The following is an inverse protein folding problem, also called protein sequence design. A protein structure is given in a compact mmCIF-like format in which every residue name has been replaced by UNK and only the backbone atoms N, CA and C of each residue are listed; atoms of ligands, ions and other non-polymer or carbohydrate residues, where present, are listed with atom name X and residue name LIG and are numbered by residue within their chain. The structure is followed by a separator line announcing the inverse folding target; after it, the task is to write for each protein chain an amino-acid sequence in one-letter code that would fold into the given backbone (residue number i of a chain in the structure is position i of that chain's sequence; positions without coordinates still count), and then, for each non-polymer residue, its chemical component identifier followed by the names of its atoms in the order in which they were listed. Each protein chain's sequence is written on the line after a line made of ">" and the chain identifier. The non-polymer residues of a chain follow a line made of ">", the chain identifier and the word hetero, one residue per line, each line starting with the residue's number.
data_IF_193111538643
#
_entry.id   IF_193111538643
#
_cell.length_a   1.000
_cell.length_b   1.000
_cell.length_c   1.000
_cell.angle_alpha   90.00
_cell.angle_beta   90.00
_cell.angle_gamma   90.00
#
_symmetry.space_group_name_H-M   'P 1'
#
loop_
_entity.id
_entity.type
_entity.pdbx_description
1 polymer ?
#
# COMPACT_ATOMS: atom_id res chain seq x y z
N UNK A 1 9.06 -20.67 21.30
CA UNK A 1 10.52 -19.43 20.65
C UNK A 1 10.18 -19.40 18.98
N UNK A 2 9.80 -18.44 19.07
CA UNK A 2 9.48 -17.76 17.70
C UNK A 2 10.69 -17.34 17.02
N UNK A 3 10.44 -17.52 15.60
CA UNK A 3 11.31 -17.17 14.59
C UNK A 3 11.43 -16.26 14.06
N UNK A 4 11.99 -15.21 14.40
CA UNK A 4 12.12 -13.87 13.80
C UNK A 4 12.77 -14.42 12.41
N UNK A 5 12.19 -14.00 11.43
CA UNK A 5 11.98 -14.77 10.22
C UNK A 5 13.25 -13.91 9.80
N UNK A 6 13.35 -12.47 9.64
CA UNK A 6 14.50 -12.17 9.76
C UNK A 6 14.61 -10.91 10.76
N UNK A 7 16.55 -10.30 10.50
CA UNK A 7 17.18 -10.23 11.75
C UNK A 7 18.27 -9.29 11.55
N UNK A 8 17.70 -8.77 10.29
CA UNK A 8 18.90 -7.92 9.72
C UNK A 8 18.16 -6.99 8.50
N UNK A 9 18.10 -5.60 8.66
CA UNK A 9 17.63 -4.92 7.25
C UNK A 9 18.86 -4.30 6.53
N UNK A 10 18.89 -4.81 5.54
CA UNK A 10 19.80 -3.93 4.29
C UNK A 10 19.65 -2.84 3.23
N UNK A 11 20.27 -2.09 3.33
CA UNK A 11 19.96 -0.64 2.26
C UNK A 11 21.14 -0.09 1.37
N UNK A 12 20.61 -0.01 -0.05
CA UNK A 12 20.96 0.26 -0.89
C UNK A 12 20.68 2.12 -1.64
N UNK A 13 21.74 2.57 -1.55
CA UNK A 13 21.39 4.44 -1.92
C UNK A 13 21.83 4.11 -3.60
N UNK A 14 21.45 5.05 -4.60
CA UNK A 14 21.89 5.40 -5.87
C UNK A 14 21.42 6.84 -6.30
N UNK A 15 22.35 7.21 -6.96
CA UNK A 15 22.28 8.62 -7.76
C UNK A 15 20.70 8.96 -8.43
N UNK A 16 20.19 7.61 -8.98
CA UNK A 16 19.48 7.66 -10.08
C UNK A 16 18.07 7.15 -9.16
N UNK A 17 16.38 7.57 -9.02
CA UNK A 17 15.71 6.82 -8.86
C UNK A 17 15.52 5.54 -9.43
N UNK A 18 15.45 4.86 -10.31
CA UNK A 18 15.23 3.77 -10.80
C UNK A 18 16.51 2.74 -11.13
N UNK A 19 17.59 2.67 -11.14
CA UNK A 19 18.70 2.29 -11.18
C UNK A 19 20.45 2.53 -10.40
N UNK A 20 21.30 1.85 -10.70
CA UNK A 20 22.58 2.06 -9.90
C UNK A 20 22.68 2.02 -8.76
N UNK A 21 21.51 1.22 -7.55
CA UNK A 21 21.68 0.65 -6.10
C UNK A 21 22.88 0.01 -6.12
N UNK A 22 23.67 0.82 -4.86
CA UNK A 22 24.74 -0.34 -4.11
C UNK A 22 24.45 -0.14 -2.70
N UNK A 23 25.16 -1.11 -2.21
CA UNK A 23 25.73 -0.88 -1.11
C UNK A 23 27.11 -0.04 -0.09
N UNK A 24 26.50 0.86 0.77
CA UNK A 24 27.11 1.64 1.02
C UNK A 24 27.77 1.77 1.99
N UNK A 25 29.52 1.77 2.42
CA UNK A 25 30.19 1.58 3.19
C UNK A 25 29.48 2.23 4.44
N UNK A 26 29.28 2.28 5.45
CA UNK A 26 28.49 2.65 6.42
C UNK A 26 27.29 2.34 6.64
N UNK A 27 26.08 2.26 5.82
CA UNK A 27 24.76 1.88 5.97
C UNK A 27 24.98 0.00 6.08
N UNK A 28 25.97 -0.45 6.65
CA UNK A 28 25.86 -1.60 6.80
C UNK A 28 24.23 -2.23 7.36
N UNK A 29 24.55 -3.40 7.34
CA UNK A 29 23.20 -4.45 7.57
C UNK A 29 23.14 -4.09 9.21
N UNK A 30 21.54 -3.59 9.13
CA UNK A 30 20.81 -2.64 10.50
C UNK A 30 20.68 -4.03 10.93
N UNK A 31 21.13 -4.21 12.20
CA UNK A 31 20.90 -5.57 12.86
C UNK A 31 18.97 -5.06 13.43
N UNK A 32 18.51 -6.38 13.53
CA UNK A 32 16.74 -6.36 13.71
C UNK A 32 17.03 -6.25 15.79
N UNK A 33 16.81 -5.73 16.54
CA UNK A 33 16.47 -5.98 17.72
C UNK A 33 15.04 -6.37 17.75
N UNK A 34 14.79 -7.51 18.79
CA UNK A 34 13.50 -7.70 19.73
C UNK A 34 12.98 -6.85 20.25
N UNK A 35 11.84 -6.51 20.13
CA UNK A 35 11.40 -5.05 20.37
C UNK A 35 11.33 -3.84 20.15
N UNK A 36 12.08 -3.62 19.22
CA UNK A 36 12.14 -2.67 18.45
C UNK A 36 11.38 -2.17 17.07
N UNK A 37 10.95 -1.33 17.07
CA UNK A 37 9.76 -0.84 16.39
C UNK A 37 10.11 0.00 15.19
N UNK A 38 10.92 1.27 15.34
CA UNK A 38 11.87 1.57 14.48
C UNK A 38 13.28 1.48 14.64
N UNK A 39 13.67 1.83 13.11
CA UNK A 39 14.83 1.93 12.97
C UNK A 39 15.55 2.84 12.34
N UNK A 40 16.96 3.75 12.51
CA UNK A 40 17.13 4.98 11.97
C UNK A 40 18.71 4.75 11.78
N UNK A 41 19.10 4.91 10.69
CA UNK A 41 20.00 5.21 10.08
C UNK A 41 20.52 6.43 9.52
N UNK A 42 21.66 6.88 9.92
CA UNK A 42 22.34 8.41 9.38
C UNK A 42 23.43 7.45 7.93
N UNK A 43 23.34 8.08 6.85
CA UNK A 43 24.41 8.71 5.66
C UNK A 43 25.13 9.92 5.62
N UNK A 44 25.91 9.29 6.39
CA UNK A 44 26.46 10.43 6.55
C UNK A 44 27.65 11.09 5.03
N UNK A 45 27.74 10.17 4.14
CA UNK A 45 28.13 10.27 2.55
C UNK A 45 27.16 11.00 1.79
N UNK A 46 25.74 10.58 2.45
CA UNK A 46 24.81 11.24 1.23
C UNK A 46 24.33 12.38 1.24
N UNK A 47 23.93 13.15 0.55
CA UNK A 47 22.69 14.12 0.57
C UNK A 47 21.17 13.91 -0.11
N UNK A 48 20.52 15.27 -0.23
CA UNK A 48 19.02 15.18 -0.63
C UNK A 48 19.13 15.04 -2.02
N UNK A 49 19.51 14.58 -3.06
CA UNK A 49 19.99 13.93 -4.22
C UNK A 49 20.37 12.37 -4.11
N UNK A 50 20.58 11.41 -3.59
CA UNK A 50 20.60 10.74 -3.61
C UNK A 50 19.16 9.81 -3.15
N UNK A 51 19.12 8.30 -3.47
CA UNK A 51 18.11 7.86 -3.78
C UNK A 51 18.20 6.27 -2.99
N UNK A 52 17.13 6.36 -1.81
CA UNK A 52 17.97 4.55 -1.06
C UNK A 52 16.09 3.65 -1.32
N UNK A 53 16.71 2.60 -0.76
CA UNK A 53 16.08 1.08 -0.55
C UNK A 53 16.80 0.38 0.54
N UNK A 54 15.42 -0.38 1.09
CA UNK A 54 16.29 -1.22 1.61
C UNK A 54 15.14 -2.73 1.73
N UNK A 55 15.84 -4.12 1.76
CA UNK A 55 14.87 -5.36 2.44
C UNK A 55 15.07 -5.57 3.63
N UNK A 56 14.58 -6.42 4.31
CA UNK A 56 14.60 -7.64 5.18
C UNK A 56 15.80 -8.73 4.79
N UNK A 57 16.56 -9.40 5.74
CA UNK A 57 17.74 -10.20 5.76
C UNK A 57 17.62 -11.23 6.75
N UNK A 58 17.58 -12.52 6.70
CA UNK A 58 17.67 -13.36 7.89
C UNK A 58 19.31 -14.06 7.36
N UNK A 59 19.81 -13.81 8.57
CA UNK A 59 21.36 -14.66 8.66
C UNK A 59 20.82 -15.89 9.05
N UNK A 60 19.67 -16.58 10.14
CA UNK A 60 19.74 -17.73 10.27
C UNK A 60 19.13 -18.57 8.68
N UNK A 61 18.22 -17.52 7.68
CA UNK A 61 17.51 -18.64 6.90
C UNK A 61 18.25 -18.07 5.46
N UNK A 62 19.28 -17.77 5.70
CA UNK A 62 19.48 -16.64 4.25
C UNK A 62 18.37 -16.02 3.12
N UNK A 63 17.26 -15.91 3.43
CA UNK A 63 16.39 -15.42 2.94
C UNK A 63 15.95 -13.90 2.56
N UNK A 64 15.73 -13.53 2.08
CA UNK A 64 15.11 -11.68 1.47
C UNK A 64 13.97 -11.28 1.53
N UNK A 65 13.63 -10.53 1.77
CA UNK A 65 12.18 -9.64 1.38
C UNK A 65 12.43 -9.32 0.13
N UNK A 66 11.60 -9.01 -0.90
CA UNK A 66 11.75 -7.78 -1.41
C UNK A 66 12.41 -6.50 -1.32
N UNK A 67 12.64 -5.69 -2.09
CA UNK A 67 12.93 -4.05 -1.68
C UNK A 67 12.34 -3.63 -1.89
N UNK A 68 12.48 -2.36 -0.83
CA UNK A 68 11.06 -1.34 -0.66
C UNK A 68 11.28 -0.44 -2.30
N UNK A 69 10.12 0.54 -2.73
CA UNK A 69 10.59 1.13 -3.55
C UNK A 69 11.23 2.34 -2.96
N UNK A 70 12.03 2.83 -4.18
CA UNK A 70 12.86 4.22 -3.82
C UNK A 70 12.49 5.29 -3.60
N UNK A 71 13.03 5.97 -2.69
CA UNK A 71 12.46 6.93 -1.68
C UNK A 71 14.00 8.14 -2.08
N UNK A 72 13.63 9.03 -1.57
CA UNK A 72 14.61 9.85 -1.54
C UNK A 72 14.89 10.47 0.02
N UNK A 73 16.11 10.23 0.44
CA UNK A 73 16.65 10.74 1.59
C UNK A 73 16.67 11.75 1.83
N UNK A 74 15.73 12.59 2.61
CA UNK A 74 15.68 13.61 3.30
C UNK A 74 16.80 14.17 4.50
N UNK A 75 16.67 15.31 5.33
CA UNK A 75 17.57 15.52 5.92
C UNK A 75 18.46 14.22 6.81
N UNK A 76 19.28 13.15 6.39
CA UNK A 76 20.23 12.20 6.99
C UNK A 76 19.32 11.18 7.94
N UNK A 77 18.06 11.01 7.85
CA UNK A 77 17.01 10.21 8.80
C UNK A 77 17.17 9.15 7.69
N UNK A 78 16.89 7.77 7.99
CA UNK A 78 15.85 6.40 6.92
C UNK A 78 15.15 5.97 8.30
N UNK A 79 13.76 5.51 8.01
CA UNK A 79 13.12 5.08 8.94
C UNK A 79 12.48 4.04 8.01
N UNK A 80 12.63 2.59 8.70
CA UNK A 80 12.29 1.49 8.53
C UNK A 80 11.36 0.81 9.39
N UNK A 81 10.03 0.24 8.56
CA UNK A 81 8.40 -0.30 8.57
C UNK A 81 8.70 -1.89 8.28
N UNK A 82 8.68 -2.81 9.65
CA UNK A 82 8.81 -4.46 9.57
C UNK A 82 7.47 -4.60 8.40
N UNK A 83 7.83 -5.70 7.57
CA UNK A 83 6.59 -5.76 6.53
C UNK A 83 6.05 -6.89 7.06
N UNK A 84 4.58 -6.42 7.25
CA UNK A 84 3.84 -7.48 7.20
C UNK A 84 3.58 -8.15 6.11
N UNK A 85 3.06 -9.85 5.99
CA UNK A 85 2.95 -10.43 4.83
C UNK A 85 1.91 -9.55 3.63
N UNK A 86 2.09 -9.24 2.26
CA UNK A 86 1.44 -9.50 1.50
C UNK A 86 -0.10 -10.29 1.52
N UNK A 87 -0.94 -9.55 0.69
CA UNK A 87 -2.35 -10.55 1.01
C UNK A 87 -2.00 -11.23 -0.29
N UNK A 88 -1.61 -11.16 -1.02
CA UNK A 88 -0.86 -11.82 -1.84
C UNK A 88 0.20 -11.42 -2.77
N UNK A 89 1.63 -12.38 -2.99
CA UNK A 89 2.34 -12.21 -3.27
C UNK A 89 2.74 -12.24 -4.89
N UNK A 90 2.81 -11.07 -5.11
CA UNK A 90 3.26 -10.67 -6.27
C UNK A 90 4.70 -10.79 -6.92
N UNK A 91 4.66 -10.20 -8.16
CA UNK A 91 6.25 -10.18 -8.63
C UNK A 91 6.52 -8.67 -8.98
N UNK A 92 7.55 -8.36 -9.40
CA UNK A 92 8.31 -7.14 -9.87
C UNK A 92 7.07 -6.71 -11.16
N UNK A 93 6.92 -7.26 -11.43
CA UNK A 93 5.84 -6.54 -13.11
C UNK A 93 4.77 -6.54 -12.50
N UNK A 94 4.05 -6.81 -11.69
CA UNK A 94 2.71 -6.50 -10.96
C UNK A 94 2.51 -5.78 -10.01
N UNK A 95 3.79 -5.74 -9.33
CA UNK A 95 4.13 -4.80 -8.33
C UNK A 95 4.14 -3.06 -9.44
N UNK A 96 4.96 -3.27 -10.27
CA UNK A 96 4.84 -2.41 -11.30
C UNK A 96 2.79 -1.65 -11.88
N UNK A 97 2.60 -2.53 -11.97
CA UNK A 97 1.10 -2.83 -12.82
C UNK A 97 0.60 -2.06 -11.50
N UNK A 98 0.57 -2.23 -10.62
CA UNK A 98 -0.28 -1.71 -9.36
C UNK A 98 -0.47 -0.83 -8.90
N UNK A 99 1.26 -0.14 -8.74
CA UNK A 99 1.93 1.22 -8.52
C UNK A 99 1.49 2.29 -9.51
N UNK A 100 1.33 1.95 -10.82
CA UNK A 100 0.89 2.48 -11.67
C UNK A 100 -0.82 2.71 -11.63
N UNK A 101 -1.05 2.03 -11.61
CA UNK A 101 -3.48 2.20 -11.33
C UNK A 101 -3.10 3.13 -9.86
N UNK A 102 -2.39 2.75 -9.17
CA UNK A 102 -2.24 3.49 -7.94
C UNK A 102 -2.35 4.70 -8.03
N UNK A 103 -1.05 5.30 -8.17
CA UNK A 103 -0.61 6.37 -8.72
C UNK A 103 -2.08 6.97 -10.05
N UNK A 104 -2.36 6.52 -10.75
CA UNK A 104 -3.41 6.98 -11.61
C UNK A 104 -4.77 7.20 -10.66
N UNK A 105 -4.89 6.42 -10.31
CA UNK A 105 -6.45 6.98 -9.46
C UNK A 105 -6.26 7.72 -8.35
N UNK A 106 -4.89 8.14 -8.21
CA UNK A 106 -4.74 9.13 -7.04
C UNK A 106 -5.02 8.62 -5.62
N UNK A 107 -4.51 7.56 -5.33
CA UNK A 107 -4.93 6.41 -3.90
C UNK A 107 -3.94 7.18 -2.65
N UNK A 108 -4.13 7.51 -1.80
CA UNK A 108 -3.45 8.78 -1.28
C UNK A 108 -3.19 7.34 -0.22
N UNK A 109 -1.66 7.43 0.17
CA UNK A 109 -1.60 6.57 1.19
C UNK A 109 -1.21 7.60 2.82
N UNK A 110 -2.31 7.41 3.03
CA UNK A 110 -2.84 8.21 4.18
C UNK A 110 -1.92 7.19 5.64
N UNK A 111 -1.09 7.67 6.91
CA UNK A 111 -0.73 6.90 7.83
C UNK A 111 -2.19 7.08 8.72
N UNK A 112 -2.81 6.10 9.30
CA UNK A 112 -3.56 5.98 10.71
C UNK A 112 -3.06 5.19 11.69
N UNK A 113 -3.61 5.76 12.61
CA UNK A 113 -3.36 4.76 14.06
C UNK A 113 -4.25 4.64 14.94
N UNK A 114 -4.72 3.53 15.47
CA UNK A 114 -5.88 3.09 16.30
C UNK A 114 -5.54 2.66 17.44
N UNK A 115 -5.69 3.17 18.65
CA UNK A 115 -5.55 2.56 19.90
C UNK A 115 -6.26 2.83 20.57
N UNK A 116 -6.21 2.57 22.58
CA UNK A 116 -7.20 2.84 23.43
C UNK A 116 -8.60 2.42 23.37
N UNK A 117 -9.39 3.17 23.34
CA UNK A 117 -10.94 2.65 23.56
C UNK A 117 -11.15 2.40 22.36
N UNK A 118 -11.30 3.20 21.26
CA UNK A 118 -12.06 2.79 20.00
C UNK A 118 -11.00 1.60 19.43
N UNK A 119 -9.63 1.39 19.91
CA UNK A 119 -8.87 -0.07 19.51
C UNK A 119 -10.10 -1.27 19.81
N UNK A 120 -10.27 -1.02 21.42
CA UNK A 120 -10.98 -2.61 21.76
C UNK A 120 -12.25 -2.87 21.03
N UNK A 121 -13.08 -1.88 20.86
CA UNK A 121 -14.28 -1.99 20.20
C UNK A 121 -14.33 -2.50 18.87
N UNK A 122 -13.12 -2.87 18.19
CA UNK A 122 -12.70 -3.58 16.83
C UNK A 122 -12.15 -5.00 17.15
N UNK A 123 -11.88 -5.50 18.15
CA UNK A 123 -11.71 -7.10 18.46
C UNK A 123 -13.14 -7.58 18.28
N UNK A 124 -12.90 -8.35 17.67
CA UNK A 124 -14.06 -9.65 17.28
C UNK A 124 -14.20 -10.59 18.47
N UNK A 125 -15.09 -11.24 18.48
CA UNK A 125 -15.82 -12.26 19.67
C UNK A 125 -15.18 -13.42 19.99
N UNK A 126 -14.09 -13.72 18.91
CA UNK A 126 -13.21 -15.09 18.65
C UNK A 126 -11.65 -14.57 19.67
N UNK A 127 -11.77 -13.44 20.02
CA UNK A 127 -10.78 -12.42 20.72
C UNK A 127 -9.40 -12.57 20.22
N UNK A 128 -9.34 -12.90 18.95
CA UNK A 128 -8.31 -12.93 18.08
C UNK A 128 -8.23 -12.24 16.71
N UNK A 129 -9.33 -11.82 16.20
CA UNK A 129 -9.34 -10.83 15.34
C UNK A 129 -9.60 -9.46 15.58
N UNK A 130 -8.67 -8.57 15.07
CA UNK A 130 -9.01 -7.30 14.81
C UNK A 130 -9.71 -6.61 13.57
N UNK A 131 -10.36 -5.57 13.76
CA UNK A 131 -10.95 -5.33 12.38
C UNK A 131 -10.42 -4.20 12.63
N UNK A 132 -9.62 -3.20 11.19
CA UNK A 132 -9.09 -1.87 11.17
C UNK A 132 -10.32 -0.71 10.52
N UNK A 133 -10.56 0.19 10.94
CA UNK A 133 -11.59 1.30 10.73
C UNK A 133 -11.78 1.20 9.01
N UNK A 134 -10.24 1.52 8.44
CA UNK A 134 -10.56 1.35 6.96
C UNK A 134 -9.50 0.39 6.87
N UNK A 135 -9.43 -0.65 5.32
CA UNK A 135 -8.52 -0.95 4.45
C UNK A 135 -7.36 -0.36 4.94
N UNK A 136 -6.30 -1.42 5.39
CA UNK A 136 -4.88 -0.48 4.96
C UNK A 136 -3.77 -1.70 5.23
N UNK A 137 -2.54 -1.23 5.47
CA UNK A 137 -1.31 -2.16 5.64
C UNK A 137 -0.44 -1.97 6.70
N UNK A 138 -0.60 -2.62 7.67
CA UNK A 138 0.04 -2.28 8.75
C UNK A 138 1.13 -2.03 9.25
N UNK A 139 1.28 -1.24 9.70
CA UNK A 139 3.06 -0.69 9.50
C UNK A 139 3.37 -0.93 11.41
N UNK A 140 3.13 -1.02 12.29
CA UNK A 140 3.22 -1.41 13.65
C UNK A 140 1.89 -1.80 14.27
N UNK A 141 2.00 -3.11 14.70
CA UNK A 141 0.98 -3.42 15.61
C UNK A 141 1.63 -3.76 17.15
N UNK A 142 0.86 -3.54 18.04
CA UNK A 142 1.02 -3.94 19.60
C UNK A 142 -0.08 -4.47 20.26
N UNK A 143 -0.04 -5.33 21.15
CA UNK A 143 -1.00 -6.12 21.75
C UNK A 143 0.03 -5.99 23.48
N UNK A 144 -0.70 -5.24 23.60
CA UNK A 144 -0.51 -4.77 25.18
C UNK A 144 1.03 -4.41 25.52
N UNK A 145 1.56 -3.61 24.63
CA UNK A 145 2.76 -2.67 24.09
C UNK A 145 3.94 -4.21 24.00
N UNK A 146 3.27 -5.16 24.09
CA UNK A 146 4.08 -6.28 22.89
C UNK A 146 3.88 -5.87 21.87
N UNK A 147 5.09 -5.86 20.62
CA UNK A 147 5.25 -5.45 19.19
C UNK A 147 4.98 -7.41 18.86
N UNK A 148 4.03 -7.05 17.41
CA UNK A 148 3.88 -8.24 16.87
C UNK A 148 3.87 -8.37 14.99
N UNK A 149 5.85 -8.36 15.26
CA UNK A 149 6.19 -7.73 13.38
C UNK A 149 6.63 -8.87 13.06
N UNK A 150 5.80 -10.56 12.55
CA UNK A 150 5.94 -11.35 12.09
C UNK A 150 4.75 -11.33 10.82
N UNK A 151 5.77 -12.47 9.89
CA UNK A 151 4.97 -12.46 8.98
C UNK A 151 3.89 -13.63 8.95
N UNK A 152 3.85 -14.35 10.02
CA UNK A 152 2.65 -15.98 10.14
C UNK A 152 1.70 -14.60 11.56
N UNK A 153 1.99 -13.86 12.06
CA UNK A 153 1.29 -12.70 13.36
C UNK A 153 1.41 -11.61 13.73
N UNK A 154 0.27 -10.76 13.43
CA UNK A 154 -0.26 -10.82 12.47
C UNK A 154 -0.68 -11.55 10.93
N UNK A 155 -2.06 -12.71 10.65
CA UNK A 155 -2.18 -12.60 9.52
C UNK A 155 -2.67 -11.83 8.79
N UNK A 156 -2.27 -11.02 7.89
CA UNK A 156 -3.42 -9.59 7.36
C UNK A 156 -4.91 -10.05 6.53
N UNK A 157 -5.95 -10.11 6.36
CA UNK A 157 -6.75 -10.71 5.31
C UNK A 157 -7.64 -9.55 4.99
N UNK A 158 -7.58 -9.75 3.65
CA UNK A 158 -8.52 -8.04 2.75
C UNK A 158 -7.83 -6.99 2.95
N UNK A 159 -6.79 -6.87 3.90
CA UNK A 159 -6.43 -5.75 4.08
C UNK A 159 -7.38 -4.68 5.43
N UNK A 160 -8.48 -5.55 5.72
CA UNK A 160 -9.11 -5.09 7.12
C UNK A 160 -8.83 -5.87 8.09
N UNK A 161 -8.71 -7.15 7.88
CA UNK A 161 -8.57 -7.81 9.32
C UNK A 161 -7.31 -7.95 9.63
N UNK A 162 -6.56 -8.32 10.80
CA UNK A 162 -5.91 -8.58 11.49
C UNK A 162 -5.67 -9.68 12.13
N UNK A 163 -5.82 -10.91 12.00
CA UNK A 163 -5.63 -12.21 13.32
C UNK A 163 -4.47 -12.68 13.61
N UNK A 164 -4.84 -12.99 14.74
CA UNK A 164 -3.74 -13.16 16.01
C UNK A 164 -3.94 -15.11 16.26
N UNK A 165 -2.67 -15.47 15.98
CA UNK A 165 -2.34 -16.60 16.15
C UNK A 165 -2.06 -17.28 17.68
N UNK A 166 -2.87 -18.00 18.37
CA UNK A 166 -2.19 -18.22 19.32
C UNK A 166 -2.62 -16.96 20.82
N UNK A 167 -2.90 -15.72 20.47
CA UNK A 167 -2.89 -14.74 21.62
C UNK A 167 -4.14 -14.22 21.61
N UNK A 168 -4.58 -14.31 22.51
CA UNK A 168 -6.48 -13.83 23.15
C UNK A 168 -5.83 -12.19 22.85
N UNK A 169 -6.32 -11.52 22.45
CA UNK A 169 -5.76 -9.84 22.33
C UNK A 169 -7.19 -9.41 23.04
N UNK A 170 -8.24 -9.76 23.59
CA UNK A 170 -9.05 -9.38 24.59
C UNK A 170 -8.32 -9.37 26.18
N UNK A 171 -8.04 -10.60 26.41
CA UNK A 171 -7.53 -10.77 28.18
C UNK A 171 -6.22 -10.11 28.01
N UNK A 172 -5.52 -9.25 27.35
CA UNK A 172 -4.96 -8.22 27.82
C UNK A 172 -5.00 -6.89 27.83
N UNK A 173 -6.95 -7.08 28.38
CA UNK A 173 -7.49 -5.53 28.92
C UNK A 173 -7.45 -5.54 30.13
N UNK A 174 -6.52 -6.14 31.40
CA UNK A 174 -7.08 -6.54 32.53
C UNK A 174 -6.31 -5.26 33.18
N UNK A 175 -6.91 -4.62 34.27
CA UNK A 175 -6.45 -3.40 35.30
C UNK A 175 -5.03 -3.38 35.81
N UNK A 176 -4.68 -2.40 35.47
CA UNK A 176 -3.02 -2.14 36.67
C UNK A 176 -1.84 -1.34 36.08
N UNK A 177 -1.62 -1.76 34.69
CA UNK A 177 -0.18 -0.25 34.50
C UNK A 177 -0.64 0.01 33.06
N UNK A 178 0.52 1.21 32.58
CA UNK A 178 0.28 2.53 31.69
C UNK A 178 0.24 1.93 30.48
N UNK A 179 0.43 0.53 30.02
CA UNK A 179 0.71 0.51 28.65
C UNK A 179 -0.40 -0.54 27.99
N UNK A 180 -1.77 -0.18 27.93
CA UNK A 180 -2.85 -1.20 27.57
C UNK A 180 -3.38 -0.81 26.29
N UNK A 181 -4.29 -1.84 25.96
CA UNK A 181 -5.08 -2.26 24.14
C UNK A 181 -3.40 -2.55 23.45
N UNK A 182 -4.90 -2.38 21.74
CA UNK A 182 -4.20 -2.52 20.80
C UNK A 182 -3.73 -0.94 20.26
N UNK A 183 -2.32 -1.45 19.69
CA UNK A 183 -1.94 0.12 19.09
C UNK A 183 -1.52 -0.03 17.40
N UNK A 184 -2.33 0.55 16.78
CA UNK A 184 -1.84 -0.06 14.95
C UNK A 184 -1.92 0.89 14.75
N UNK A 185 -0.78 0.97 13.88
CA UNK A 185 -0.18 1.93 12.75
C UNK A 185 -0.44 1.22 11.51
N UNK A 186 -0.83 2.31 10.27
CA UNK A 186 -1.19 1.33 9.25
C UNK A 186 -1.79 2.32 7.87
N UNK A 187 -1.04 1.81 6.77
CA UNK A 187 -1.53 2.48 5.61
C UNK A 187 -2.54 2.35 5.24
N UNK A 188 -3.53 3.54 4.97
CA UNK A 188 -4.61 3.53 4.11
C UNK A 188 -4.33 3.64 3.05
N UNK A 189 -5.35 2.41 2.26
CA UNK A 189 -5.38 3.18 0.69
C UNK A 189 -7.58 2.58 0.35
N UNK A 190 -7.58 2.81 -0.52
CA UNK A 190 -8.81 2.28 -1.02
C UNK A 190 -8.67 1.09 -1.89
N UNK A 191 -7.89 1.06 -2.83
CA UNK A 191 -7.84 -0.35 -3.67
C UNK A 191 -6.92 -1.23 -3.06
N UNK A 192 -7.21 -2.66 -2.80
CA UNK A 192 -6.19 -3.36 -2.64
C UNK A 192 -5.16 -3.83 -3.32
N UNK A 193 -3.94 -4.34 -3.34
CA UNK A 193 -3.15 -4.84 -4.13
C UNK A 193 -3.90 -5.75 -4.90
N UNK A 194 -4.67 -6.82 -4.68
CA UNK A 194 -5.54 -8.06 -5.33
C UNK A 194 -6.61 -7.38 -6.33
N UNK A 195 -7.65 -6.32 -5.54
CA UNK A 195 -8.70 -5.97 -6.33
C UNK A 195 -8.08 -5.20 -7.65
N UNK A 196 -6.94 -4.36 -7.04
CA UNK A 196 -6.19 -4.10 -8.22
C UNK A 196 -5.75 -4.60 -9.33
N UNK A 197 -4.91 -6.05 -9.06
CA UNK A 197 -4.92 -7.11 -10.48
C UNK A 197 -6.15 -7.79 -10.45
N UNK A 198 -6.89 -8.07 -10.09
CA UNK A 198 -8.30 -8.70 -10.26
C UNK A 198 -8.59 -7.54 -11.33
N UNK A 199 -8.82 -6.40 -11.53
CA UNK A 199 -10.20 -5.52 -12.17
C UNK A 199 -8.40 -5.50 -13.44
N UNK A 200 -7.08 -5.46 -13.43
CA UNK A 200 -6.55 -5.20 -14.27
C UNK A 200 -6.38 -6.45 -15.74
N UNK A 201 -6.44 -7.54 -14.77
CA UNK A 201 -6.69 -8.94 -15.48
C UNK A 201 -7.69 -9.13 -15.82
N UNK A 202 -8.79 -8.32 -15.87
CA UNK A 202 -10.53 -8.55 -16.12
C UNK A 202 -10.87 -7.49 -16.77
N UNK A 203 -9.71 -6.60 -17.38
CA UNK A 203 -9.63 -5.52 -18.41
C UNK A 203 -10.57 -5.32 -19.41
N UNK A 204 -11.37 -4.68 -19.62
CA UNK A 204 -12.54 -4.74 -20.25
C UNK A 204 -11.29 -4.05 -21.97
N UNK A 205 -12.27 -4.50 -22.98
CA UNK A 205 -11.85 -3.88 -24.00
C UNK A 205 -12.26 -2.33 -24.59
N UNK A 206 -11.52 -1.09 -24.32
CA UNK A 206 -12.29 0.08 -24.75
C UNK A 206 -13.29 -0.17 -26.41
N UNK A 207 -14.58 0.98 -25.70
CA UNK A 207 -14.99 0.95 -27.26
C UNK A 207 -14.11 1.46 -28.09
N UNK A 208 -14.52 0.60 -29.73
CA UNK A 208 -13.40 0.95 -30.83
C UNK A 208 -12.00 0.50 -30.76
N UNK A 209 -11.60 0.12 -29.45
CA UNK A 209 -10.65 -1.13 -30.05
C UNK A 209 -10.75 -2.38 -30.29
N UNK A 210 -10.53 -3.23 -31.01
CA UNK A 210 -9.78 -4.07 -31.00
C UNK A 210 -8.97 -5.21 -30.09
N UNK A 211 -9.11 -6.60 -29.39
CA UNK A 211 -7.90 -7.52 -29.08
C UNK A 211 -7.11 -7.29 -29.40
N UNK A 212 -6.38 -6.81 -30.33
CA UNK A 212 -5.46 -6.97 -31.15
C UNK A 212 -4.45 -5.31 -31.08
N UNK A 213 -5.10 -4.45 -30.32
CA UNK A 213 -4.33 -3.11 -30.10
C UNK A 213 -4.37 -3.24 -28.24
N UNK A 214 -4.87 -3.95 -27.41
CA UNK A 214 -4.51 -3.65 -26.33
C UNK A 214 -3.11 -3.98 -26.00
N UNK A 215 -2.63 -2.84 -25.65
CA UNK A 215 -1.19 -1.92 -25.31
C UNK A 215 -1.42 -2.43 -23.28
N UNK A 216 -0.76 -2.74 -22.69
CA UNK A 216 -0.28 -2.78 -21.74
C UNK A 216 -1.03 -1.13 -20.96
N UNK A 217 -0.41 -0.20 -21.66
CA UNK A 217 -1.04 1.17 -21.24
C UNK A 217 -2.29 1.60 -21.21
N UNK A 218 -2.92 0.77 -22.60
CA UNK A 218 -4.46 0.78 -22.77
C UNK A 218 -5.42 -0.04 -21.35
N UNK A 219 -4.54 -1.08 -21.35
CA UNK A 219 -5.23 -1.92 -19.46
C UNK A 219 -4.77 -0.80 -18.44
N UNK A 220 -3.67 -0.23 -18.53
CA UNK A 220 -3.71 0.48 -17.02
C UNK A 220 -4.52 1.64 -16.99
N UNK A 221 -4.65 2.19 -17.78
CA UNK A 221 -5.82 3.43 -18.35
C UNK A 221 -6.92 2.89 -18.17
N UNK A 222 -7.13 1.81 -18.67
CA UNK A 222 -8.92 1.68 -18.40
C UNK A 222 -9.17 0.88 -17.33
N UNK A 223 -8.15 -0.13 -16.89
CA UNK A 223 -8.74 -0.25 -15.51
C UNK A 223 -8.66 0.97 -14.40
N UNK A 224 -7.42 1.62 -14.17
CA UNK A 224 -7.48 2.86 -13.40
C UNK A 224 -9.19 3.28 -13.87
N UNK A 225 -9.74 3.89 -14.70
CA UNK A 225 -11.39 4.65 -14.90
C UNK A 225 -11.71 3.71 -14.63
N UNK A 226 -12.25 2.57 -14.83
CA UNK A 226 -13.14 1.32 -14.03
C UNK A 226 -12.92 1.59 -12.83
N UNK A 227 -12.25 1.62 -11.85
CA UNK A 227 -12.07 1.96 -10.61
C UNK A 227 -12.02 2.95 -9.83
N UNK A 228 -12.36 4.05 -10.71
CA UNK A 228 -12.73 5.18 -10.09
C UNK A 228 -14.40 5.27 -10.74
N UNK A 229 -14.39 4.50 -11.73
CA UNK A 229 -16.19 4.59 -11.65
C UNK A 229 -16.82 3.57 -10.55
N UNK A 230 -16.55 2.71 -10.37
CA UNK A 230 -17.11 1.96 -9.66
C UNK A 230 -16.82 3.04 -7.92
N UNK A 231 -15.80 3.28 -7.74
CA UNK A 231 -16.37 4.29 -6.52
C UNK A 231 -16.86 5.09 -6.28
N UNK A 232 -16.93 6.29 -7.49
CA UNK A 232 -17.84 7.37 -7.48
C UNK A 232 -19.27 6.86 -7.83
N UNK A 233 -19.68 5.57 -8.20
CA UNK A 233 -20.77 5.57 -8.83
C UNK A 233 -21.65 4.77 -6.38
N UNK A 234 -20.43 3.63 -5.81
CA UNK A 234 -20.26 3.10 -4.87
C UNK A 234 -21.12 4.44 -3.68
N UNK A 235 -20.07 5.91 -4.03
CA UNK A 235 -20.08 6.73 -2.78
C UNK A 235 -21.50 7.78 -3.40
N UNK A 236 -22.18 7.73 -4.67
CA UNK A 236 -23.59 8.26 -4.99
C UNK A 236 -24.41 7.54 -4.20
N UNK A 237 -24.23 6.09 -3.78
CA UNK A 237 -25.84 5.62 -3.61
C UNK A 237 -25.18 5.32 -1.81
N UNK A 238 -24.15 5.71 -1.21
CA UNK A 238 -24.05 5.18 0.17
C UNK A 238 -23.40 6.65 1.16
N UNK A 239 -22.71 7.32 0.50
CA UNK A 239 -22.26 8.88 1.10
C UNK A 239 -22.58 10.26 0.66
N UNK A 240 -23.19 9.71 -0.72
CA UNK A 240 -23.00 11.32 -1.76
C UNK A 240 -24.24 11.89 -1.01
N UNK A 241 -24.88 12.25 0.09
CA UNK A 241 -25.69 12.90 1.20
C UNK A 241 -24.95 13.65 1.99
N UNK A 242 -25.58 15.05 1.49
CA UNK A 242 -25.15 16.20 2.52
C UNK A 242 -25.48 16.34 3.87
N UNK A 243 -25.13 16.14 4.99
CA UNK A 243 -25.84 15.90 6.09
C UNK A 243 -25.34 16.97 6.47
N UNK A 244 -26.26 17.80 7.14
CA UNK A 244 -26.05 19.23 8.11
C UNK A 244 -27.20 19.09 9.24
N UNK A 245 -26.81 19.12 10.22
CA UNK A 245 -27.36 19.14 11.76
C UNK A 245 -26.92 20.61 12.34
N UNK A 246 -27.89 21.27 13.64
CA UNK A 246 -27.40 22.40 14.55
C UNK A 246 -25.95 22.25 14.45
N UNK A 247 -25.22 21.47 14.70
CA UNK A 247 -23.54 21.09 15.43
C UNK A 247 -22.53 20.85 13.78
N UNK A 248 -22.88 20.21 13.19
CA UNK A 248 -21.96 19.66 12.70
C UNK A 248 -22.46 19.48 10.72
N UNK A 249 -21.70 19.74 10.11
CA UNK A 249 -21.47 19.78 8.58
C UNK A 249 -20.83 19.08 7.69
N UNK A 250 -21.13 17.72 6.76
CA UNK A 250 -20.72 17.29 6.18
C UNK A 250 -21.06 17.24 4.72
N UNK A 251 -19.98 17.52 4.03
CA UNK A 251 -20.04 17.98 2.59
C UNK A 251 -19.10 16.97 1.74
N UNK A 252 -19.51 15.93 1.20
CA UNK A 252 -18.50 15.34 0.52
C UNK A 252 -18.61 15.93 -0.87
N UNK A 253 -18.82 16.88 -1.35
CA UNK A 253 -18.92 17.38 -2.68
C UNK A 253 -17.17 17.59 -3.30
N UNK A 254 -16.18 18.05 -2.83
CA UNK A 254 -15.11 18.23 -2.95
C UNK A 254 -14.08 17.54 -3.53
N UNK A 255 -14.47 15.80 -2.61
CA UNK A 255 -13.84 14.62 -2.75
C UNK A 255 -14.25 14.35 -4.10
N UNK A 256 -15.94 14.36 -4.30
CA UNK A 256 -15.95 14.00 -5.69
C UNK A 256 -16.27 14.53 -6.68
N UNK A 257 -15.68 15.68 -6.76
CA UNK A 257 -15.55 17.05 -7.69
C UNK A 257 -13.97 16.37 -8.61
N UNK A 258 -13.06 16.29 -6.94
CA UNK A 258 -11.57 15.67 -7.56
C UNK A 258 -11.60 14.31 -8.39
N UNK A 259 -12.20 13.11 -7.50
CA UNK A 259 -12.77 12.00 -8.25
C UNK A 259 -12.92 12.42 -9.64
N UNK A 260 -13.90 13.20 -10.29
CA UNK A 260 -14.86 13.40 -11.28
C UNK A 260 -13.53 14.15 -12.68
N UNK A 261 -12.67 15.15 -11.71
CA UNK A 261 -11.55 16.11 -12.45
C UNK A 261 -10.71 14.57 -12.94
N UNK A 262 -9.89 13.71 -12.12
CA UNK A 262 -9.32 12.57 -12.39
C UNK A 262 -9.96 11.64 -13.94
N UNK A 263 -11.13 11.27 -13.04
CA UNK A 263 -11.73 10.66 -13.86
C UNK A 263 -11.81 10.88 -15.64
N UNK A 264 -12.15 12.01 -15.73
CA UNK A 264 -12.49 13.26 -17.15
C UNK A 264 -10.49 13.08 -17.65
N UNK A 265 -9.51 13.39 -17.18
CA UNK A 265 -8.43 13.59 -17.61
C UNK A 265 -7.75 11.68 -18.01
N UNK A 266 -8.25 10.89 -16.89
CA UNK A 266 -7.93 9.48 -17.65
C UNK A 266 -8.56 9.10 -18.99
N UNK A 267 -10.30 9.21 -19.21
CA UNK A 267 -10.89 9.35 -20.34
C UNK A 267 -10.06 10.10 -21.41
N UNK A 268 -10.01 11.50 -21.27
CA UNK A 268 -8.54 12.05 -22.20
C UNK A 268 -8.13 11.75 -22.88
N UNK A 269 -7.16 10.79 -21.68
CA UNK A 269 -5.87 10.20 -22.25
C UNK A 269 -6.01 8.75 -22.71
N UNK A 270 -7.16 8.31 -22.30
CA UNK A 270 -7.32 6.83 -23.05
C UNK A 270 -8.12 7.45 -24.70
N UNK A 271 -8.67 8.11 -24.56
CA UNK A 271 -9.04 8.13 -25.84
C UNK A 271 -8.18 8.73 -26.85
N UNK A 272 -6.90 9.63 -26.44
CA UNK A 272 -5.84 10.16 -26.81
C UNK A 272 -5.15 8.96 -27.71
N UNK A 273 -5.06 7.96 -26.79
CA UNK A 273 -4.25 6.54 -26.98
C UNK A 273 -4.53 6.00 -27.94
N UNK A 274 -6.39 5.76 -28.39
CA UNK A 274 -7.31 5.02 -29.30
C UNK A 274 -6.84 5.80 -30.19
N UNK A 275 -7.06 6.81 -30.56
CA UNK A 275 -7.18 7.32 -31.56
C UNK A 275 -5.54 6.96 -32.28
N UNK A 276 -4.44 7.69 -31.53
CA UNK A 276 -3.15 7.13 -32.63
C UNK A 276 -3.14 5.74 -32.46
N UNK A 277 -3.36 4.69 -31.57
CA UNK A 277 -3.34 3.22 -32.22
C UNK A 277 -4.16 2.97 -33.25
N UNK A 278 -5.43 3.51 -33.41
CA UNK A 278 -6.38 3.31 -34.54
C UNK A 278 -5.65 3.97 -35.97
N UNK A 279 -5.02 4.94 -36.08
CA UNK A 279 -4.07 5.72 -37.32
C UNK A 279 -2.41 4.60 -37.56
N UNK A 280 -1.86 4.02 -36.08
CA UNK A 280 -1.11 3.36 -36.68
C UNK A 280 -1.57 2.24 -37.35
N UNK A 281 -2.79 1.37 -37.48
CA UNK A 281 -3.20 0.57 -38.04
C UNK A 281 -3.82 0.96 -39.47
N UNK A 282 -4.13 2.36 -39.50
CA UNK A 282 -4.95 2.51 -40.68
C UNK A 282 -3.36 2.90 -41.97
N UNK A 283 -1.92 3.24 -40.99
CA UNK A 283 -0.41 3.37 -42.18
C UNK A 283 0.05 1.78 -42.55
N UNK A 284 -0.66 0.54 -42.03
CA UNK A 284 -0.40 -0.74 -42.13
C UNK A 284 -1.61 -1.17 -43.48
N UNK A 285 -2.41 -0.85 -44.08
CA UNK A 285 -3.66 -1.26 -44.55
C UNK A 285 -3.01 -0.58 -46.16
N UNK A 286 -1.89 -1.13 -47.18
CA UNK A 286 -1.28 -0.57 -48.14
C UNK A 286 -2.59 -0.78 -48.78
N UNK A 287 -3.18 -0.01 -49.46
CA UNK A 287 -3.84 0.66 -50.52
C UNK A 287 -3.12 -0.23 -51.89
N UNK A 288 -3.96 -1.44 -52.62
CA UNK A 288 -3.88 -1.77 -53.60
C UNK A 288 -4.96 -0.96 -54.67
#
# INVERSE_FOLDING_TARGET
>A
MVFQVYDTIQIQRSEYESYGFTTVSGLGPVPMAAGQTSYEVVDYSGDASHWYRYRYYSSVTSIYSAWSPPFVGGDREIFFNPLYPPEVLYGDAEHRIISKIRRLIGDPIGIRREYGDDAVSSIHPDNRTYELDEKGWPASVHVAGVPFNSFVNPTVNDYKYLRFVNVDIAATTWSGCEERGMDVWYYTFRNSDREIMEAYDSCSIPVGLDASLMTSEVCLLQTSIELLYKELFEDSTEDGAKIADERTRYDPTPGLENRRHLLDRLNNRLDDLIKRLRLLRIEGVLID
#
